data_IF_887985534675
#
_entry.id   IF_887985534675
#
_cell.length_a   1.000
_cell.length_b   1.000
_cell.length_c   1.000
_cell.angle_alpha   90.00
_cell.angle_beta   90.00
_cell.angle_gamma   90.00
#
_symmetry.space_group_name_H-M   'P 1'
#
loop_
_entity.id
_entity.type
_entity.pdbx_description
1 polymer ?
#
# COMPACT_ATOMS: atom_id res chain seq x y z
N UNK A 1 62.66 -23.32 -8.11
CA UNK A 1 62.50 -22.94 -9.16
C UNK A 1 61.15 -21.97 -10.16
N UNK A 2 61.20 -20.64 -10.18
CA UNK A 2 60.96 -19.68 -11.03
C UNK A 2 61.01 -19.82 -12.41
N UNK A 3 60.24 -19.47 -13.67
CA UNK A 3 59.71 -17.83 -14.07
C UNK A 3 58.77 -17.82 -14.56
N UNK A 4 57.91 -16.11 -14.06
CA UNK A 4 57.79 -15.40 -15.48
C UNK A 4 56.98 -15.72 -16.59
N UNK A 5 56.21 -14.69 -16.62
CA UNK A 5 55.82 -14.04 -17.73
C UNK A 5 54.08 -12.93 -17.52
N UNK A 6 54.23 -11.86 -17.66
CA UNK A 6 54.12 -10.58 -17.72
C UNK A 6 53.45 -10.69 -19.19
N UNK A 7 52.56 -9.88 -19.25
CA UNK A 7 51.71 -8.30 -20.31
C UNK A 7 50.77 -8.49 -20.61
N UNK A 8 49.80 -7.44 -20.61
CA UNK A 8 50.36 -5.96 -20.69
C UNK A 8 48.78 -4.85 -20.42
N UNK A 9 48.82 -4.39 -20.46
CA UNK A 9 47.92 -3.32 -20.54
C UNK A 9 47.65 -2.57 -21.96
N UNK A 10 46.24 -2.27 -22.17
CA UNK A 10 46.16 -1.82 -23.23
C UNK A 10 44.80 -0.36 -22.18
N UNK A 11 45.03 0.91 -22.02
CA UNK A 11 44.74 2.44 -21.59
C UNK A 11 44.09 2.46 -23.40
N UNK A 12 42.73 3.13 -23.87
CA UNK A 12 42.17 4.03 -24.47
C UNK A 12 41.33 4.90 -23.88
N UNK A 13 41.96 6.07 -23.90
CA UNK A 13 40.96 7.50 -23.97
C UNK A 13 40.62 7.44 -24.88
N UNK A 14 39.15 7.97 -24.96
CA UNK A 14 38.72 8.81 -25.71
C UNK A 14 37.44 9.80 -25.44
N UNK A 15 38.33 10.88 -25.75
CA UNK A 15 37.44 12.52 -25.40
C UNK A 15 37.21 12.76 -26.67
N UNK A 16 36.27 12.97 -26.52
CA UNK A 16 35.18 13.57 -27.86
C UNK A 16 34.20 15.18 -27.45
N UNK A 17 34.76 16.50 -27.30
CA UNK A 17 34.38 17.63 -27.16
C UNK A 17 33.25 17.97 -28.24
N UNK A 18 32.46 18.58 -27.83
CA UNK A 18 31.80 19.15 -29.15
C UNK A 18 30.58 20.08 -28.19
N UNK A 19 31.07 20.97 -28.65
CA UNK A 19 30.18 22.47 -28.34
C UNK A 19 29.07 22.32 -29.40
N UNK A 20 27.80 23.13 -29.18
CA UNK A 20 26.98 23.93 -30.58
C UNK A 20 25.78 24.17 -29.47
N UNK A 21 26.14 25.63 -29.19
CA UNK A 21 25.38 27.29 -29.34
C UNK A 21 23.95 26.95 -29.55
N UNK A 22 23.81 27.72 -28.45
CA UNK A 22 22.39 28.69 -28.50
C UNK A 22 21.50 28.96 -29.86
N UNK A 23 20.17 28.86 -29.92
CA UNK A 23 19.16 29.77 -30.16
C UNK A 23 18.26 30.17 -29.44
N UNK A 24 17.48 31.07 -28.74
CA UNK A 24 16.28 31.44 -28.11
C UNK A 24 15.80 31.62 -29.64
N UNK A 25 14.17 31.04 -29.04
CA UNK A 25 12.76 31.88 -29.75
C UNK A 25 12.02 31.35 -28.56
N UNK A 26 11.50 33.15 -28.90
CA UNK A 26 10.49 33.45 -27.96
C UNK A 26 9.20 33.68 -29.03
N UNK A 27 8.02 33.07 -28.40
CA UNK A 27 6.91 33.47 -29.14
C UNK A 27 5.64 32.61 -28.38
N UNK A 28 4.85 33.61 -27.66
CA UNK A 28 3.89 33.39 -26.69
C UNK A 28 2.74 34.15 -27.51
N UNK A 29 1.19 33.29 -27.86
CA UNK A 29 0.52 33.68 -28.25
C UNK A 29 -0.47 34.61 -27.47
N UNK A 30 -1.49 35.20 -27.46
CA UNK A 30 -2.01 36.36 -27.09
C UNK A 30 -3.47 35.84 -26.82
N UNK A 31 -3.78 36.61 -25.39
CA UNK A 31 -5.04 37.01 -24.98
C UNK A 31 -6.06 37.22 -26.21
N UNK A 32 -7.05 36.47 -26.27
CA UNK A 32 -8.52 37.24 -26.29
C UNK A 32 -9.27 37.14 -25.58
N UNK A 33 -9.36 38.32 -25.25
CA UNK A 33 -10.83 39.21 -24.40
C UNK A 33 -12.19 38.56 -25.41
N UNK A 34 -13.53 38.61 -24.57
CA UNK A 34 -15.28 38.64 -24.68
C UNK A 34 -15.72 37.76 -25.58
N UNK A 35 -16.89 37.55 -24.65
CA UNK A 35 -18.19 37.78 -24.32
C UNK A 35 -19.13 37.20 -23.73
N UNK A 36 -19.71 37.87 -22.26
CA UNK A 36 -20.60 38.06 -21.61
C UNK A 36 -22.07 37.99 -22.40
N UNK A 37 -22.95 36.63 -22.22
CA UNK A 37 -24.22 36.86 -22.11
C UNK A 37 -25.18 35.88 -21.59
N UNK A 38 -25.53 36.22 -20.73
CA UNK A 38 -26.82 36.64 -19.57
C UNK A 38 -27.91 35.41 -20.54
N UNK A 39 -28.45 34.65 -18.93
CA UNK A 39 -30.08 34.40 -19.44
C UNK A 39 -29.89 33.87 -17.67
N UNK A 40 -30.77 34.40 -16.45
CA UNK A 40 -31.39 33.66 -15.56
C UNK A 40 -32.43 33.01 -16.06
N UNK A 41 -32.49 31.48 -15.83
CA UNK A 41 -33.83 30.53 -15.47
C UNK A 41 -34.23 30.08 -14.20
N UNK A 42 -34.99 30.53 -13.41
CA UNK A 42 -35.34 30.21 -12.38
C UNK A 42 -36.50 28.94 -12.63
N UNK A 43 -36.07 28.10 -11.03
CA UNK A 43 -36.56 26.79 -11.22
C UNK A 43 -38.52 26.96 -10.92
N UNK A 44 -39.08 25.97 -11.18
CA UNK A 44 -40.63 26.09 -11.37
C UNK A 44 -41.35 25.56 -10.00
N UNK A 45 -42.20 25.89 -9.68
CA UNK A 45 -42.97 26.26 -8.62
C UNK A 45 -43.57 24.82 -7.98
N UNK A 46 -43.66 24.21 -6.71
CA UNK A 46 -44.78 23.20 -6.29
C UNK A 46 -45.71 24.06 -6.42
N UNK A 47 -46.97 22.24 -6.97
CA UNK A 47 -48.38 22.86 -6.53
C UNK A 47 -48.37 22.53 -5.42
N UNK A 48 -49.57 23.17 -5.00
CA UNK A 48 -50.53 22.87 -3.49
C UNK A 48 -51.26 21.70 -4.04
N UNK A 49 -51.29 20.82 -3.14
CA UNK A 49 -52.22 19.95 -3.45
C UNK A 49 -53.51 19.77 -1.51
N UNK A 50 -54.72 20.23 -1.66
CA UNK A 50 -55.64 20.61 -1.11
C UNK A 50 -56.27 19.24 0.24
N UNK A 51 -56.59 20.08 1.11
CA UNK A 51 -57.53 19.28 2.29
C UNK A 51 -58.57 18.64 2.43
N UNK A 52 -58.32 17.21 2.19
CA UNK A 52 -59.38 16.41 2.17
C UNK A 52 -59.84 15.83 4.03
N UNK A 53 -60.98 15.94 4.30
CA UNK A 53 -61.10 15.48 5.64
C UNK A 53 -61.80 14.18 5.14
N UNK A 54 -61.81 12.98 6.41
CA UNK A 54 -62.17 12.34 6.51
C UNK A 54 -62.14 10.86 7.22
N UNK A 55 -62.65 10.87 8.69
CA UNK A 55 -62.89 9.68 9.52
C UNK A 55 -62.29 9.03 10.03
N UNK A 56 -62.76 8.78 11.44
CA UNK A 56 -61.61 8.45 12.30
C UNK A 56 -61.97 6.62 12.37
N UNK A 57 -60.86 6.02 12.30
CA UNK A 57 -61.17 4.31 12.70
C UNK A 57 -59.88 4.39 14.58
N UNK A 58 -60.65 3.57 15.22
CA UNK A 58 -60.42 3.57 16.15
C UNK A 58 -59.07 2.35 15.87
N UNK A 59 -57.62 2.34 16.54
CA UNK A 59 -56.90 1.57 16.05
C UNK A 59 -56.31 1.24 17.74
N UNK A 60 -56.06 -0.06 18.51
CA UNK A 60 -55.72 -0.43 19.54
C UNK A 60 -54.36 -0.47 19.45
N UNK A 61 -53.74 -0.01 21.02
CA UNK A 61 -52.35 0.10 21.28
C UNK A 61 -51.82 -1.08 21.17
N UNK A 62 -50.58 -1.72 19.83
CA UNK A 62 -49.63 -1.90 19.80
C UNK A 62 -48.62 -1.97 21.00
N UNK A 63 -48.83 -3.04 21.48
CA UNK A 63 -47.53 -3.47 22.83
C UNK A 63 -45.92 -3.25 21.75
N UNK A 64 -44.97 -2.17 22.35
CA UNK A 64 -44.04 -2.55 22.04
C UNK A 64 -42.98 -3.65 22.63
N UNK A 65 -42.22 -4.59 22.21
CA UNK A 65 -41.46 -5.19 22.81
C UNK A 65 -40.28 -4.45 22.92
N UNK A 66 -39.90 -5.10 24.35
CA UNK A 66 -38.85 -4.28 25.39
C UNK A 66 -37.46 -4.06 24.45
N UNK A 67 -36.46 -3.07 24.42
CA UNK A 67 -35.21 -3.41 23.73
C UNK A 67 -34.59 -4.35 23.86
N UNK A 68 -34.16 -5.68 23.33
CA UNK A 68 -33.23 -6.47 23.52
C UNK A 68 -31.97 -6.05 23.30
N UNK A 69 -31.24 -5.46 24.29
CA UNK A 69 -30.36 -5.37 24.46
C UNK A 69 -29.30 -6.35 23.91
N UNK A 70 -28.99 -5.95 22.66
CA UNK A 70 -27.82 -7.13 22.32
C UNK A 70 -26.43 -6.09 22.41
N UNK A 71 -25.91 -6.63 23.51
CA UNK A 71 -24.17 -7.00 23.81
C UNK A 71 -23.39 -7.74 22.73
N UNK A 72 -24.11 -7.60 21.56
CA UNK A 72 -23.31 -8.81 20.38
C UNK A 72 -22.01 -8.22 20.40
N UNK A 73 -20.97 -8.09 20.84
CA UNK A 73 -19.51 -7.58 20.14
C UNK A 73 -19.62 -8.69 18.90
N UNK A 74 -20.05 -7.66 17.83
CA UNK A 74 -19.26 -8.13 16.50
C UNK A 74 -17.86 -8.19 16.10
N UNK A 75 -17.65 -9.37 16.59
CA UNK A 75 -16.55 -9.96 15.56
C UNK A 75 -16.75 -10.39 14.69
N UNK A 76 -16.01 -9.05 13.91
CA UNK A 76 -16.23 -9.54 12.43
C UNK A 76 -16.12 -10.69 11.89
N UNK A 77 -16.55 -12.15 11.50
CA UNK A 77 -16.51 -12.93 11.07
C UNK A 77 -15.16 -13.00 10.11
N UNK A 78 -14.13 -13.69 10.75
CA UNK A 78 -13.22 -14.18 9.78
C UNK A 78 -13.23 -14.91 8.69
N UNK A 79 -13.45 -14.11 7.99
CA UNK A 79 -13.66 -14.68 6.56
C UNK A 79 -12.37 -15.55 5.88
N UNK A 80 -12.50 -17.12 6.12
CA UNK A 80 -11.61 -18.07 5.48
C UNK A 80 -11.20 -18.44 4.31
N UNK A 81 -10.13 -18.97 3.05
CA UNK A 81 -10.83 -19.67 2.48
C UNK A 81 -9.34 -20.55 2.45
N UNK A 82 -10.00 -22.06 1.32
CA UNK A 82 -8.89 -22.97 1.21
C UNK A 82 -7.59 -21.82 0.56
N UNK A 83 -6.36 -22.49 0.97
CA UNK A 83 -5.04 -22.55 -0.05
C UNK A 83 -5.09 -23.11 -0.82
N UNK A 84 -4.89 -23.12 -2.51
CA UNK A 84 -5.06 -24.21 -3.63
C UNK A 84 -3.84 -24.88 -3.54
N UNK A 85 -2.75 -24.12 -3.08
CA UNK A 85 -1.25 -24.73 -3.28
C UNK A 85 -1.28 -25.47 -1.98
N UNK A 86 -1.51 -25.00 -0.98
CA UNK A 86 -0.80 -26.16 0.19
C UNK A 86 -2.41 -26.73 1.03
N UNK A 87 -3.30 -26.98 0.44
CA UNK A 87 -4.25 -27.65 0.73
C UNK A 87 -5.02 -26.62 2.46
N UNK A 88 -4.51 -25.70 2.74
CA UNK A 88 -4.73 -25.86 4.24
C UNK A 88 -5.55 -24.03 4.05
N UNK A 89 -6.58 -24.41 5.16
CA UNK A 89 -7.58 -23.62 5.41
C UNK A 89 -7.23 -22.03 6.24
N UNK A 90 -7.12 -20.60 5.88
CA UNK A 90 -6.37 -19.82 6.19
C UNK A 90 -7.40 -18.36 6.05
N UNK A 91 -6.81 -17.60 6.84
CA UNK A 91 -7.56 -16.38 6.86
C UNK A 91 -7.75 -15.67 5.74
N UNK A 92 -8.43 -14.44 5.22
CA UNK A 92 -7.83 -13.88 3.55
C UNK A 92 -6.72 -13.31 4.13
N UNK A 93 -6.74 -12.60 4.87
CA UNK A 93 -5.61 -11.70 5.48
C UNK A 93 -4.21 -12.24 5.10
N UNK A 94 -4.24 -13.44 5.39
CA UNK A 94 -2.69 -14.50 5.03
C UNK A 94 -2.89 -14.94 3.13
N UNK A 95 -3.74 -14.53 2.78
CA UNK A 95 -4.08 -14.48 1.47
C UNK A 95 -4.15 -14.03 0.19
N UNK A 96 -3.41 -14.17 -1.04
CA UNK A 96 -3.41 -13.69 -1.91
C UNK A 96 -4.81 -14.07 -3.14
N UNK A 97 -5.79 -13.45 -3.72
CA UNK A 97 -6.48 -13.45 -4.78
C UNK A 97 -5.84 -13.77 -5.67
N UNK A 98 -6.16 -14.64 -6.55
CA UNK A 98 -5.88 -14.43 -8.14
C UNK A 98 -6.66 -14.72 -9.27
N UNK A 99 -7.17 -13.98 -10.13
CA UNK A 99 -8.06 -14.04 -11.12
C UNK A 99 -7.92 -14.89 -12.45
N UNK A 100 -8.33 -14.99 -13.46
CA UNK A 100 -7.80 -15.50 -14.88
C UNK A 100 -8.41 -13.87 -15.73
N UNK A 101 -7.18 -13.86 -16.01
CA UNK A 101 -7.39 -12.51 -17.18
C UNK A 101 -8.11 -12.77 -18.76
N UNK A 102 -8.74 -11.94 -19.33
CA UNK A 102 -9.23 -12.21 -20.30
C UNK A 102 -8.05 -12.93 -22.00
N UNK A 103 -7.08 -12.69 -21.48
CA UNK A 103 -5.88 -13.27 -22.38
C UNK A 103 -5.61 -14.70 -21.86
N UNK A 104 -6.27 -15.35 -20.69
CA UNK A 104 -5.53 -16.44 -19.87
C UNK A 104 -4.99 -16.19 -19.32
N UNK A 105 -4.01 -15.13 -18.82
CA UNK A 105 -2.85 -14.23 -18.01
C UNK A 105 -3.63 -14.64 -16.59
N UNK A 106 -2.31 -15.24 -15.50
CA UNK A 106 -2.87 -15.27 -14.14
C UNK A 106 -2.52 -13.82 -13.83
N UNK A 107 -3.92 -12.91 -13.07
CA UNK A 107 -3.38 -11.81 -12.55
C UNK A 107 -3.90 -11.79 -11.15
N UNK A 108 -3.15 -11.16 -10.13
CA UNK A 108 -3.01 -10.67 -8.74
C UNK A 108 -3.85 -10.14 -8.40
N UNK A 109 -4.95 -10.29 -7.76
CA UNK A 109 -5.93 -9.40 -6.82
C UNK A 109 -5.42 -9.28 -5.73
N UNK A 110 -5.02 -7.65 -5.16
CA UNK A 110 -4.53 -7.46 -3.62
C UNK A 110 -5.58 -6.89 -3.42
N UNK A 111 -6.33 -6.23 -3.75
CA UNK A 111 -7.76 -5.31 -3.91
C UNK A 111 -8.76 -6.21 -3.49
N UNK A 112 -9.13 -7.30 -4.06
CA UNK A 112 -10.23 -8.09 -4.48
C UNK A 112 -11.71 -7.56 -5.00
N UNK A 113 -10.89 -6.90 -6.03
CA UNK A 113 -12.18 -6.17 -6.74
C UNK A 113 -12.25 -6.93 -7.92
N UNK A 114 -11.28 -7.28 -8.96
CA UNK A 114 -11.54 -8.00 -10.25
C UNK A 114 -12.54 -8.86 -10.49
N UNK A 115 -13.42 -9.00 -11.26
CA UNK A 115 -14.77 -10.06 -11.82
C UNK A 115 -13.69 -11.02 -11.90
N UNK A 116 -14.67 -11.71 -11.62
CA UNK A 116 -14.39 -13.81 -12.08
C UNK A 116 -13.97 -14.76 -10.50
N UNK A 117 -13.77 -15.87 -11.31
CA UNK A 117 -13.47 -16.89 -10.51
C UNK A 117 -12.19 -16.04 -9.86
N UNK A 118 -12.20 -16.41 -8.13
CA UNK A 118 -10.94 -16.28 -7.34
C UNK A 118 -10.33 -17.39 -7.36
N UNK A 119 -8.88 -17.73 -7.49
CA UNK A 119 -8.27 -18.83 -6.33
C UNK A 119 -7.15 -18.88 -5.40
N UNK A 120 -7.30 -18.85 -4.32
CA UNK A 120 -6.71 -18.32 -3.55
C UNK A 120 -5.21 -18.54 -3.11
N UNK A 121 -3.76 -18.52 -2.91
CA UNK A 121 -2.79 -19.04 -2.35
C UNK A 121 -2.40 -18.13 -1.14
N UNK A 122 -1.58 -18.82 -0.39
CA UNK A 122 -0.69 -18.19 0.69
C UNK A 122 0.22 -17.24 0.42
N UNK A 123 -0.05 -16.03 1.31
CA UNK A 123 0.69 -14.93 1.06
C UNK A 123 2.40 -14.48 1.30
N UNK A 124 3.03 -15.83 0.59
CA UNK A 124 4.44 -16.40 0.55
C UNK A 124 4.95 -16.35 -0.73
N UNK A 125 5.82 -15.39 -0.98
CA UNK A 125 6.99 -15.88 -2.32
C UNK A 125 6.94 -17.17 -2.57
N UNK A 126 7.67 -18.33 -2.16
CA UNK A 126 7.60 -19.71 -2.37
C UNK A 126 7.12 -20.68 -2.58
N UNK A 127 5.33 -20.01 -1.77
CA UNK A 127 4.26 -20.54 -1.90
C UNK A 127 3.84 -20.23 -3.69
N UNK A 128 3.93 -18.90 -3.80
CA UNK A 128 3.67 -18.53 -5.09
C UNK A 128 4.52 -19.20 -6.49
N UNK A 129 6.49 -19.08 -5.70
CA UNK A 129 6.86 -19.88 -6.62
C UNK A 129 6.74 -21.10 -7.05
N UNK A 130 6.40 -21.89 -6.06
CA UNK A 130 6.08 -23.39 -6.28
C UNK A 130 4.85 -23.75 -7.11
N UNK A 131 3.80 -22.57 -7.00
CA UNK A 131 2.56 -22.91 -7.51
C UNK A 131 2.70 -22.64 -9.03
N UNK A 132 3.71 -21.55 -9.88
CA UNK A 132 4.02 -21.20 -11.07
C UNK A 132 4.85 -22.40 -11.16
N UNK A 133 6.23 -23.12 -11.05
CA UNK A 133 6.88 -24.13 -11.09
C UNK A 133 6.23 -25.41 -11.82
N UNK A 134 4.54 -25.69 -10.89
CA UNK A 134 4.22 -26.73 -10.96
C UNK A 134 2.96 -26.47 -11.93
N UNK A 135 2.80 -25.74 -12.49
CA UNK A 135 1.92 -25.16 -13.16
C UNK A 135 0.34 -25.05 -12.97
N UNK A 136 0.39 -25.05 -11.27
CA UNK A 136 -0.85 -24.90 -10.83
C UNK A 136 -2.41 -24.70 -10.96
N UNK A 137 -1.93 -23.46 -11.61
CA UNK A 137 -3.07 -22.50 -11.84
C UNK A 137 -4.07 -23.01 -12.10
N UNK A 138 -3.57 -23.71 -13.62
CA UNK A 138 -4.41 -24.23 -14.68
C UNK A 138 -5.90 -25.42 -13.95
N UNK A 139 -4.99 -25.99 -13.05
CA UNK A 139 -5.94 -26.87 -12.27
C UNK A 139 -6.84 -26.47 -11.66
N UNK A 140 -6.70 -25.25 -10.76
CA UNK A 140 -7.10 -24.29 -10.09
C UNK A 140 -8.12 -23.93 -10.55
N UNK A 141 -8.20 -23.36 -11.69
CA UNK A 141 -9.31 -22.19 -12.78
C UNK A 141 -10.09 -23.05 -13.35
N UNK A 142 -9.44 -24.64 -13.75
CA UNK A 142 -10.14 -25.71 -14.44
C UNK A 142 -9.99 -25.05 -15.86
N UNK A 143 -9.15 -24.59 -16.09
CA UNK A 143 -8.90 -23.70 -17.37
C UNK A 143 -7.57 -23.56 -18.20
N UNK A 144 -6.79 -23.43 -19.58
CA UNK A 144 -5.78 -23.30 -20.16
C UNK A 144 -5.36 -21.33 -19.24
N UNK A 145 -4.81 -21.37 -18.59
CA UNK A 145 -4.26 -20.22 -17.72
C UNK A 145 -2.61 -20.34 -17.50
N UNK A 146 -2.15 -18.80 -17.86
CA UNK A 146 -0.56 -19.17 -18.27
C UNK A 146 -0.43 -18.09 -16.63
N UNK A 147 0.47 -18.71 -15.45
CA UNK A 147 1.11 -17.76 -15.02
C UNK A 147 2.20 -17.07 -15.15
N UNK A 148 2.60 -15.76 -15.58
CA UNK A 148 4.34 -15.80 -15.95
C UNK A 148 5.35 -16.45 -14.84
N UNK A 149 6.78 -16.23 -15.20
CA UNK A 149 7.80 -16.81 -14.27
C UNK A 149 7.89 -15.94 -13.27
N UNK A 150 8.03 -14.66 -13.47
CA UNK A 150 8.02 -13.51 -12.93
C UNK A 150 7.02 -12.84 -12.05
N UNK A 151 5.91 -13.78 -12.04
CA UNK A 151 4.83 -13.60 -11.08
C UNK A 151 4.76 -13.55 -10.16
N UNK A 152 6.08 -14.20 -8.90
CA UNK A 152 6.17 -13.93 -7.79
C UNK A 152 6.88 -12.54 -7.51
N UNK A 153 7.86 -12.16 -8.65
CA UNK A 153 8.91 -10.98 -8.67
C UNK A 153 7.57 -10.01 -8.58
N UNK A 154 7.01 -9.65 -9.18
CA UNK A 154 5.76 -8.85 -9.90
C UNK A 154 4.56 -8.98 -8.80
N UNK A 155 4.37 -9.86 -7.90
CA UNK A 155 3.75 -9.59 -6.66
C UNK A 155 4.58 -8.95 -5.36
N UNK A 156 5.97 -9.31 -5.40
CA UNK A 156 6.43 -8.34 -4.68
C UNK A 156 6.50 -6.95 -4.56
N UNK A 157 6.53 -7.01 -5.92
CA UNK A 157 6.45 -4.76 -6.22
C UNK A 157 5.30 -4.64 -6.39
N UNK A 158 4.46 -5.27 -6.09
CA UNK A 158 2.86 -4.95 -5.88
C UNK A 158 2.48 -5.02 -4.39
N UNK A 159 2.79 -5.87 -3.56
CA UNK A 159 2.97 -5.94 -1.56
C UNK A 159 4.02 -4.97 -1.43
N UNK A 160 4.73 -4.84 -1.81
CA UNK A 160 5.67 -3.23 -1.58
C UNK A 160 5.00 -2.01 -1.61
N UNK A 161 4.94 -1.71 -2.91
CA UNK A 161 3.71 -0.52 -3.65
C UNK A 161 2.51 -0.62 -2.61
N UNK A 162 1.70 -1.36 -2.29
CA UNK A 162 0.67 -1.43 -1.06
C UNK A 162 1.13 -0.51 -0.05
N UNK A 163 2.39 -0.86 0.70
CA UNK A 163 2.84 -0.79 1.66
C UNK A 163 3.10 0.61 1.71
N UNK A 164 3.82 0.97 0.45
CA UNK A 164 4.34 3.00 0.22
C UNK A 164 2.64 3.96 0.20
N UNK A 165 1.79 3.54 -0.54
CA UNK A 165 0.77 3.74 -1.15
C UNK A 165 0.20 4.02 0.57
N UNK A 166 0.21 3.40 1.38
CA UNK A 166 -0.36 3.32 2.57
C UNK A 166 0.65 4.21 3.69
N UNK A 167 1.38 4.51 3.69
CA UNK A 167 2.26 5.25 4.12
C UNK A 167 2.18 6.86 3.65
N UNK A 168 2.20 7.18 2.08
CA UNK A 168 1.74 8.16 1.80
C UNK A 168 0.29 8.77 2.00
N UNK A 169 -0.64 8.03 2.60
CA UNK A 169 -2.03 7.93 3.27
C UNK A 169 -1.86 8.34 4.57
N UNK A 170 -1.18 8.00 5.32
CA UNK A 170 -0.77 8.19 6.83
C UNK A 170 0.27 9.57 6.82
N UNK A 171 1.26 10.06 5.76
CA UNK A 171 2.03 11.09 5.62
C UNK A 171 0.97 12.43 5.52
N UNK A 172 -0.02 11.84 4.65
CA UNK A 172 -0.82 12.95 4.19
C UNK A 172 -2.10 13.44 5.42
N UNK A 173 -2.69 12.18 6.39
CA UNK A 173 -3.30 12.70 7.52
C UNK A 173 -2.37 13.13 8.49
N UNK A 174 -1.30 13.81 8.18
CA UNK A 174 -0.56 14.43 9.43
C UNK A 174 0.65 13.12 10.50
N UNK A 175 0.30 11.43 10.22
CA UNK A 175 0.93 10.96 11.25
C UNK A 175 2.59 10.34 10.87
N UNK A 176 2.99 11.37 10.04
CA UNK A 176 4.36 10.74 9.55
C UNK A 176 5.01 11.76 9.69
N UNK A 177 5.97 12.09 10.68
CA UNK A 177 7.15 12.80 11.20
C UNK A 177 8.44 12.39 9.99
N UNK A 178 8.83 13.47 9.80
CA UNK A 178 10.28 13.07 8.84
C UNK A 178 11.53 13.90 9.32
N UNK A 179 12.47 13.09 9.17
CA UNK A 179 13.75 14.10 9.38
C UNK A 179 14.16 13.94 10.80
N UNK A 180 15.55 13.68 10.59
CA UNK A 180 16.19 12.88 12.07
C UNK A 180 15.98 13.56 13.24
N UNK A 181 16.60 15.05 13.18
CA UNK A 181 15.68 15.43 14.48
C UNK A 181 14.48 15.89 15.37
N UNK A 182 13.66 16.21 14.03
CA UNK A 182 12.23 15.49 14.03
C UNK A 182 11.90 14.65 15.03
N UNK A 183 12.35 13.71 14.60
CA UNK A 183 11.96 12.21 14.84
C UNK A 183 12.63 11.78 16.50
N UNK A 184 14.10 12.28 16.57
CA UNK A 184 14.73 12.50 17.82
C UNK A 184 13.40 13.12 18.73
N UNK A 185 13.04 13.97 18.16
CA UNK A 185 12.43 15.24 19.43
C UNK A 185 11.01 14.35 19.72
N UNK A 186 10.20 13.81 18.66
CA UNK A 186 9.34 12.95 18.34
C UNK A 186 9.04 11.74 19.00
N UNK A 187 10.15 11.07 19.45
CA UNK A 187 10.05 10.26 20.66
C UNK A 187 10.45 9.98 21.99
N UNK A 188 10.57 11.56 22.61
CA UNK A 188 10.41 11.58 23.57
C UNK A 188 8.99 12.26 23.38
N UNK A 189 8.48 13.27 22.88
CA UNK A 189 7.11 13.91 23.06
C UNK A 189 5.87 13.11 22.99
N UNK A 190 6.02 11.72 21.90
CA UNK A 190 5.01 11.39 21.34
C UNK A 190 4.59 10.05 21.62
N UNK A 191 3.83 9.23 21.68
CA UNK A 191 3.44 7.82 21.10
C UNK A 191 3.53 7.62 20.21
N UNK A 192 5.33 7.01 19.62
CA UNK A 192 5.29 6.20 18.40
C UNK A 192 4.60 4.88 18.61
N UNK A 193 3.81 4.47 17.23
CA UNK A 193 3.93 3.01 16.87
C UNK A 193 4.68 2.63 15.67
N UNK A 194 5.64 3.41 14.89
CA UNK A 194 6.60 2.72 14.78
C UNK A 194 7.62 4.04 13.86
N UNK A 195 8.80 3.32 13.66
CA UNK A 195 9.85 3.71 13.36
C UNK A 195 10.10 3.79 11.63
N UNK A 196 10.23 4.47 10.86
CA UNK A 196 10.66 3.95 9.30
C UNK A 196 11.99 4.76 8.87
N UNK A 197 12.92 3.45 8.95
CA UNK A 197 14.41 3.45 8.70
C UNK A 197 14.41 3.24 6.92
N UNK A 198 15.05 4.02 6.10
CA UNK A 198 15.94 3.54 5.02
C UNK A 198 16.78 2.54 5.30
N UNK A 199 16.27 1.30 4.31
CA UNK A 199 17.28 0.48 4.32
C UNK A 199 18.72 0.62 4.00
N UNK A 200 18.90 1.08 3.27
CA UNK A 200 20.29 1.89 3.05
C UNK A 200 20.61 3.40 3.02
N UNK A 201 20.62 3.09 4.83
CA UNK A 201 20.86 4.79 5.67
C UNK A 201 22.12 3.70 6.25
N UNK A 202 22.47 5.04 6.61
CA UNK A 202 23.67 4.53 7.27
C UNK A 202 23.64 4.29 8.65
N UNK A 203 24.05 3.16 9.23
CA UNK A 203 23.94 2.62 10.47
C UNK A 203 24.28 3.03 11.80
N UNK A 204 24.88 4.08 11.97
CA UNK A 204 25.14 5.25 13.18
C UNK A 204 23.48 5.97 13.41
N UNK A 205 23.06 6.46 12.53
CA UNK A 205 22.08 7.60 12.30
C UNK A 205 21.04 6.10 13.37
N UNK A 206 20.61 4.74 12.56
CA UNK A 206 19.76 4.13 12.94
C UNK A 206 19.47 3.51 14.33
N UNK A 207 21.42 3.23 14.78
CA UNK A 207 21.50 2.91 16.20
C UNK A 207 21.00 4.24 17.23
N UNK A 208 21.37 5.35 17.07
CA UNK A 208 21.05 6.37 17.80
C UNK A 208 19.64 6.70 18.18
N UNK A 209 19.17 6.64 17.30
CA UNK A 209 17.63 6.32 17.15
C UNK A 209 16.78 5.35 17.99
N UNK A 210 17.19 4.37 17.53
CA UNK A 210 17.08 2.68 18.40
C UNK A 210 17.51 3.41 19.63
N UNK A 211 18.44 3.62 20.04
CA UNK A 211 18.88 3.66 21.58
C UNK A 211 18.08 4.82 22.11
N UNK A 212 17.63 5.53 21.28
CA UNK A 212 16.48 6.91 21.88
C UNK A 212 15.29 6.04 22.05
N UNK A 213 14.47 5.33 21.63
CA UNK A 213 13.49 4.69 21.77
C UNK A 213 13.36 3.53 22.86
N UNK A 214 14.62 2.86 23.20
CA UNK A 214 14.70 1.93 24.19
C UNK A 214 15.14 2.72 25.68
N UNK A 215 15.69 4.10 25.62
CA UNK A 215 15.30 4.86 26.83
C UNK A 215 14.08 5.38 27.13
N UNK A 216 12.95 5.47 26.21
CA UNK A 216 11.94 5.86 26.02
C UNK A 216 10.78 5.02 26.52
N UNK A 217 11.21 3.82 26.54
CA UNK A 217 10.49 2.72 26.48
C UNK A 217 9.01 2.74 26.89
N UNK A 218 8.69 3.30 28.61
CA UNK A 218 7.45 3.29 28.35
C UNK A 218 6.15 4.38 27.63
N UNK A 219 6.80 5.35 26.52
CA UNK A 219 6.15 5.53 25.84
C UNK A 219 6.16 4.95 24.35
N UNK A 220 7.47 4.15 24.07
CA UNK A 220 7.27 3.83 22.45
C UNK A 220 7.73 2.42 22.94
N UNK A 221 7.19 1.42 24.10
CA UNK A 221 7.54 0.04 24.23
C UNK A 221 7.30 -1.15 22.78
N UNK A 222 5.64 -0.66 22.06
CA UNK A 222 5.47 -1.08 21.38
C UNK A 222 5.86 -0.81 19.63
N UNK A 223 6.75 0.13 19.75
CA UNK A 223 7.35 0.94 18.18
C UNK A 223 7.50 -0.15 17.74
N UNK A 224 7.23 -0.41 16.60
CA UNK A 224 7.80 -1.40 15.54
C UNK A 224 9.16 -0.49 14.20
N UNK A 225 10.19 -1.51 14.46
CA UNK A 225 11.33 -0.55 13.15
C UNK A 225 10.99 -0.86 12.29
N UNK A 226 10.63 -0.66 10.97
CA UNK A 226 10.57 -0.47 9.55
C UNK A 226 11.55 -0.59 8.64
N UNK A 227 12.51 -1.37 8.09
CA UNK A 227 13.38 -1.07 7.35
C UNK A 227 13.13 -2.13 6.16
N UNK A 228 11.92 -2.06 5.57
CA UNK A 228 11.50 -2.69 4.26
C UNK A 228 12.25 -1.54 2.87
N UNK A 229 12.26 -0.20 3.02
CA UNK A 229 12.25 0.72 1.82
C UNK A 229 13.60 1.17 1.51
N UNK A 230 14.01 1.70 0.63
CA UNK A 230 14.91 2.09 0.38
C UNK A 230 14.78 3.70 0.24
N UNK A 231 15.80 4.83 0.47
CA UNK A 231 15.28 6.21 0.67
C UNK A 231 14.84 7.04 -0.64
N UNK A 232 15.26 6.36 -2.07
CA UNK A 232 14.74 6.64 -3.15
C UNK A 232 13.10 6.15 -2.95
N UNK A 233 12.65 5.26 -2.59
CA UNK A 233 11.09 4.58 -2.24
C UNK A 233 10.71 5.42 -1.18
N UNK A 234 10.89 6.07 -0.17
CA UNK A 234 10.59 6.70 0.93
C UNK A 234 10.63 8.21 0.55
N UNK A 235 11.11 8.84 -0.42
CA UNK A 235 11.18 9.62 -1.35
C UNK A 235 9.88 9.80 -2.46
N UNK A 236 9.76 9.09 -2.73
CA UNK A 236 8.89 8.87 -3.83
C UNK A 236 7.25 8.47 -3.06
N UNK A 237 7.23 7.89 -2.12
CA UNK A 237 5.95 7.86 -1.49
C UNK A 237 5.73 8.89 -0.53
N UNK A 238 6.93 9.69 0.03
CA UNK A 238 6.43 10.86 0.79
C UNK A 238 6.21 12.40 0.32
N UNK A 239 6.98 12.24 -1.34
CA UNK A 239 6.85 13.32 -1.97
C UNK A 239 7.61 14.24 -1.39
N UNK A 240 9.05 14.08 -0.92
CA UNK A 240 10.09 14.80 -0.20
C UNK A 240 11.39 14.06 -0.17
N UNK A 241 12.50 14.60 -0.59
CA UNK A 241 13.83 14.16 -0.73
C UNK A 241 14.42 14.07 0.37
N UNK A 242 15.25 13.05 0.23
CA UNK A 242 16.46 12.38 1.07
C UNK A 242 15.85 12.14 2.10
N UNK A 243 14.58 11.42 2.72
CA UNK A 243 13.82 10.75 3.51
C UNK A 243 14.57 9.49 4.08
N UNK A 244 15.45 9.79 4.70
CA UNK A 244 16.27 8.38 5.86
C UNK A 244 15.53 8.09 6.67
N UNK A 245 14.85 8.78 7.98
CA UNK A 245 14.20 8.41 9.10
C UNK A 245 12.82 9.16 9.06
N UNK A 246 11.46 8.51 9.63
CA UNK A 246 10.52 8.60 9.86
C UNK A 246 9.93 8.08 10.85
N UNK A 247 9.16 8.36 11.79
CA UNK A 247 8.08 8.43 12.72
C UNK A 247 6.64 8.34 12.77
N UNK A 248 6.27 7.44 12.92
CA UNK A 248 4.59 7.22 13.13
C UNK A 248 3.77 7.26 14.14
N UNK A 249 2.87 8.10 14.01
CA UNK A 249 2.11 9.01 15.53
C UNK A 249 0.97 7.29 15.12
N UNK A 250 0.57 7.17 16.70
CA UNK A 250 -0.82 6.52 16.53
C UNK A 250 -1.79 7.13 15.41
N UNK A 251 -2.41 6.13 14.93
CA UNK A 251 -3.80 6.16 14.08
C UNK A 251 -4.04 5.71 13.57
N UNK A 252 -4.99 5.20 12.44
CA UNK A 252 -5.66 4.34 11.91
C UNK A 252 -5.12 4.14 10.41
N UNK A 253 -4.90 5.42 9.73
CA UNK A 253 -3.83 5.59 8.72
C UNK A 253 -2.30 4.67 9.22
N UNK A 254 -1.76 4.47 10.19
CA UNK A 254 -0.45 4.27 10.35
C UNK A 254 -0.65 2.73 11.06
N UNK A 255 -1.91 2.30 11.41
CA UNK A 255 -2.09 0.74 11.56
C UNK A 255 -2.25 0.23 10.10
N UNK A 256 -3.01 0.58 9.23
CA UNK A 256 -3.30 -0.01 8.45
C UNK A 256 -1.92 0.60 7.27
N UNK A 257 -0.60 1.13 7.10
CA UNK A 257 0.48 0.68 6.93
C UNK A 257 1.27 -0.35 7.37
N UNK A 258 1.51 -0.14 9.09
CA UNK A 258 1.79 -1.63 9.84
C UNK A 258 0.85 -2.74 9.37
N UNK A 259 -0.21 -3.20 9.20
CA UNK A 259 -0.58 -3.83 8.47
C UNK A 259 0.03 -4.51 6.99
N UNK A 260 0.17 -3.44 6.33
CA UNK A 260 0.66 -3.68 4.81
C UNK A 260 2.32 -4.12 5.03
N UNK A 261 2.70 -3.30 5.74
CA UNK A 261 4.29 -3.71 6.22
C UNK A 261 4.27 -4.88 6.81
N UNK A 262 3.20 -5.26 7.36
CA UNK A 262 3.66 -7.13 8.04
C UNK A 262 3.40 -8.35 6.72
N UNK A 263 1.96 -7.57 6.35
CA UNK A 263 2.00 -8.38 5.11
C UNK A 263 2.96 -8.64 3.77
N UNK A 264 4.22 -8.04 3.55
CA UNK A 264 5.38 -7.79 2.90
C UNK A 264 6.01 -8.30 3.57
N UNK A 265 6.50 -8.46 5.04
CA UNK A 265 7.66 -8.93 5.59
C UNK A 265 7.21 -10.39 5.81
N UNK A 266 6.08 -10.91 5.92
CA UNK A 266 5.12 -12.25 5.89
C UNK A 266 5.05 -12.87 4.33
N UNK A 267 5.06 -12.23 3.23
CA UNK A 267 5.71 -12.35 1.72
C UNK A 267 6.79 -12.96 1.81
N UNK A 268 8.14 -11.89 2.36
CA UNK A 268 9.17 -11.94 1.78
C UNK A 268 9.92 -12.71 2.79
N UNK A 269 9.23 -13.22 3.90
CA UNK A 269 9.94 -14.34 5.07
C UNK A 269 10.08 -15.44 4.20
N UNK A 270 11.21 -16.37 4.44
CA UNK A 270 11.65 -17.90 4.37
C UNK A 270 11.27 -18.63 5.47
N UNK A 271 9.85 -18.66 6.04
CA UNK A 271 9.36 -19.42 6.70
C UNK A 271 8.80 -20.75 6.49
N UNK A 272 8.70 -21.92 7.27
CA UNK A 272 8.24 -23.16 6.19
C UNK A 272 6.57 -22.76 6.80
N UNK A 273 5.58 -23.19 5.91
CA UNK A 273 4.04 -23.21 5.37
C UNK A 273 3.52 -23.94 6.14
#
# INVERSE_FOLDING_TARGET
MQPLAEDAVIHRSISASSRCTSAADSSSPPYGERSAVGIVSAPPSRPSLKRGEGVAAAQQPKRNPAPLTDQGAHTAAVTERLCFATHKVRSVGELIRFVAGPDGAVVPDLKRRLPGRGVWITARRQVVEEAVRRRAFGRAFKADVRASSDLPDTLDRLVELSALNSLSIAHKAGLVILGFAKVETAIVAAPLVALVRARDARAESGRRLAAALRRHAGRTAEAKIVEAFTSTQLDLALGRLNVVHAALLAGRASETFLARWRFLEDFRADKPV
#
